data_IF_061848084191
#
_entry.id   IF_061848084191
#
_cell.length_a   1.000
_cell.length_b   1.000
_cell.length_c   1.000
_cell.angle_alpha   90.00
_cell.angle_beta   90.00
_cell.angle_gamma   90.00
#
_symmetry.space_group_name_H-M   'P 1'
#
loop_
_entity.id
_entity.type
_entity.pdbx_description
1 polymer ?
#
# COMPACT_ATOMS: atom_id res chain seq x y z
N UNK A 1 8.64 -4.67 -7.01
CA UNK A 1 9.11 -5.02 -9.00
C UNK A 1 8.51 -3.97 -9.83
N UNK A 2 7.42 -3.46 -9.45
CA UNK A 2 7.02 -2.55 -11.13
C UNK A 2 5.88 -1.67 -10.36
N UNK A 3 5.13 -0.66 -11.47
CA UNK A 3 4.32 0.30 -11.41
C UNK A 3 3.51 0.76 -12.63
N UNK A 4 2.05 0.90 -12.60
CA UNK A 4 1.42 1.33 -13.73
C UNK A 4 1.97 0.71 -15.17
N UNK A 5 1.69 -0.93 -14.68
CA UNK A 5 2.11 -1.84 -15.94
C UNK A 5 3.61 -1.97 -16.33
N UNK A 6 4.76 -0.95 -15.62
CA UNK A 6 5.73 -1.23 -16.53
C UNK A 6 6.80 -1.75 -14.86
N UNK A 7 7.99 -2.39 -15.57
CA UNK A 7 8.78 -3.58 -14.70
C UNK A 7 9.65 -2.38 -14.53
N UNK A 8 10.14 -2.05 -12.95
CA UNK A 8 11.49 -1.60 -12.56
C UNK A 8 12.72 -2.32 -11.97
N UNK A 9 12.21 -3.76 -12.22
CA UNK A 9 13.53 -4.73 -12.02
C UNK A 9 13.22 -5.59 -13.17
N UNK A 10 14.34 -6.17 -13.86
CA UNK A 10 14.47 -7.27 -14.72
C UNK A 10 13.23 -8.10 -14.54
N UNK A 11 12.69 -8.57 -15.12
CA UNK A 11 11.27 -9.72 -15.43
C UNK A 11 11.83 -10.92 -14.78
N UNK A 12 12.69 -11.47 -15.06
CA UNK A 12 12.88 -12.77 -14.70
C UNK A 12 13.65 -12.54 -13.38
N UNK A 13 13.20 -12.07 -12.48
CA UNK A 13 13.36 -11.79 -10.69
C UNK A 13 12.00 -12.54 -10.11
N UNK A 14 10.69 -12.17 -11.32
CA UNK A 14 9.43 -12.84 -10.98
C UNK A 14 9.71 -14.07 -10.27
N UNK A 15 9.94 -15.48 -11.08
CA UNK A 15 10.03 -16.12 -10.27
C UNK A 15 10.52 -16.57 -9.49
N UNK A 16 11.53 -15.52 -8.86
CA UNK A 16 12.10 -15.63 -7.41
C UNK A 16 11.49 -15.18 -6.40
N UNK A 17 10.76 -14.45 -6.38
CA UNK A 17 10.00 -13.18 -5.91
C UNK A 17 9.01 -13.88 -5.55
N UNK A 18 8.27 -15.34 -6.87
CA UNK A 18 6.67 -15.92 -6.38
C UNK A 18 7.34 -17.34 -6.03
N UNK A 19 8.71 -17.83 -6.27
CA UNK A 19 8.22 -19.45 -5.52
C UNK A 19 9.64 -19.10 -4.67
N UNK A 20 10.22 -18.50 -3.52
CA UNK A 20 11.31 -18.23 -3.19
C UNK A 20 10.81 -17.14 -2.50
N UNK A 21 10.53 -15.88 -2.90
CA UNK A 21 10.24 -15.14 -1.38
C UNK A 21 9.10 -15.00 -0.71
N UNK A 22 7.96 -14.85 -1.25
CA UNK A 22 6.64 -14.74 -1.09
C UNK A 22 6.03 -15.47 0.15
N UNK A 23 6.77 -16.97 -0.28
CA UNK A 23 6.18 -18.27 0.57
C UNK A 23 6.95 -18.07 2.32
N UNK A 24 7.91 -17.15 2.67
CA UNK A 24 9.09 -16.62 3.22
C UNK A 24 8.05 -15.73 3.93
N UNK A 25 7.28 -14.83 3.25
CA UNK A 25 7.11 -13.58 3.98
C UNK A 25 5.86 -13.90 4.95
N UNK A 26 5.98 -13.02 6.00
CA UNK A 26 4.65 -12.93 7.22
C UNK A 26 3.96 -11.72 6.57
N UNK A 27 4.25 -10.66 5.95
CA UNK A 27 3.80 -9.45 5.58
C UNK A 27 4.26 -9.13 4.40
N UNK A 28 2.84 -9.29 3.37
CA UNK A 28 3.04 -8.65 1.80
C UNK A 28 2.81 -7.32 1.49
N UNK A 29 3.29 -6.55 0.95
CA UNK A 29 2.62 -5.11 0.56
C UNK A 29 2.94 -4.27 -0.61
N UNK A 30 1.92 -5.56 -1.82
CA UNK A 30 2.23 -5.06 -3.21
C UNK A 30 1.38 -3.89 -3.50
N UNK A 31 1.52 -3.50 -4.49
CA UNK A 31 0.63 -2.22 -5.47
C UNK A 31 -0.63 -3.92 -5.96
N UNK A 32 -1.40 -3.34 -7.02
CA UNK A 32 -2.09 -3.82 -7.53
C UNK A 32 -1.69 -4.50 -8.98
N UNK A 33 -0.65 -3.78 -9.30
CA UNK A 33 0.34 -4.77 -10.52
C UNK A 33 1.16 -5.83 -10.04
N UNK A 34 1.95 -5.71 -8.91
CA UNK A 34 2.80 -6.42 -8.30
C UNK A 34 1.95 -7.41 -8.10
N UNK A 35 0.76 -7.23 -7.65
CA UNK A 35 0.07 -8.39 -6.99
C UNK A 35 -0.61 -9.47 -8.16
N UNK A 36 -0.88 -8.71 -9.59
CA UNK A 36 -1.20 -9.34 -10.81
C UNK A 36 -0.20 -10.48 -11.53
N UNK A 37 1.38 -9.71 -11.32
CA UNK A 37 1.88 -10.33 -11.55
C UNK A 37 2.44 -11.47 -10.36
N UNK A 38 2.45 -11.64 -9.51
CA UNK A 38 2.60 -13.04 -8.62
C UNK A 38 1.21 -13.47 -8.92
N UNK A 39 0.06 -13.37 -8.38
CA UNK A 39 -0.54 -14.00 -9.12
C UNK A 39 -1.33 -14.92 -11.06
N UNK A 40 -0.54 -14.19 -11.67
CA UNK A 40 -0.90 -14.55 -12.91
C UNK A 40 -2.07 -14.15 -14.01
N UNK A 41 -2.64 -12.99 -12.92
CA UNK A 41 -3.68 -12.60 -13.66
C UNK A 41 -3.76 -11.05 -12.95
N UNK A 42 -4.81 -10.49 -14.01
CA UNK A 42 -4.81 -8.72 -13.88
C UNK A 42 -5.77 -8.03 -12.51
N UNK A 43 -5.71 -7.86 -11.99
CA UNK A 43 -6.24 -6.54 -11.06
C UNK A 43 -6.75 -5.40 -10.93
N UNK A 44 -8.11 -5.38 -11.79
CA UNK A 44 -9.30 -4.36 -11.87
C UNK A 44 -9.79 -3.90 -11.49
N UNK A 45 -10.37 -5.03 -10.06
CA UNK A 45 -11.34 -4.51 -9.08
C UNK A 45 -11.43 -5.35 -8.15
N UNK A 46 -12.44 -5.10 -7.24
CA UNK A 46 -12.30 -5.14 -5.65
C UNK A 46 -11.71 -6.78 -5.73
N UNK A 47 -13.03 -7.47 -6.82
CA UNK A 47 -13.39 -9.28 -6.66
C UNK A 47 -12.37 -10.14 -6.90
N UNK A 48 -11.21 -9.49 -8.00
CA UNK A 48 -9.70 -9.71 -8.69
C UNK A 48 -9.12 -9.39 -7.28
N UNK A 49 -8.74 -8.46 -6.50
CA UNK A 49 -7.95 -8.14 -5.65
C UNK A 49 -8.45 -9.15 -4.66
N UNK A 50 -9.45 -9.60 -3.87
CA UNK A 50 -9.28 -10.27 -2.96
C UNK A 50 -8.73 -11.90 -3.32
N UNK A 51 -9.57 -11.95 -4.96
CA UNK A 51 -9.38 -13.31 -5.56
C UNK A 51 -7.24 -12.87 -5.06
N UNK A 52 -6.67 -12.65 -5.84
CA UNK A 52 -5.59 -12.16 -5.63
C UNK A 52 -5.03 -12.54 -4.44
N UNK A 53 -5.23 -12.19 -3.40
CA UNK A 53 -4.90 -12.29 -1.45
C UNK A 53 -5.35 -13.69 -1.46
N UNK A 54 -6.47 -14.32 -1.73
CA UNK A 54 -6.72 -15.80 -1.58
C UNK A 54 -5.32 -16.63 -2.22
N UNK A 55 -4.76 -16.34 -3.49
CA UNK A 55 -3.76 -16.91 -3.75
C UNK A 55 -2.32 -16.87 -2.96
N UNK A 56 -2.12 -15.56 -2.53
CA UNK A 56 -1.03 -15.42 -1.37
C UNK A 56 -1.03 -15.71 -0.66
N UNK A 57 -2.40 -15.97 0.23
CA UNK A 57 -2.36 -16.63 1.42
C UNK A 57 -2.41 -18.33 1.31
N UNK A 58 -2.43 -18.60 0.16
CA UNK A 58 -2.22 -20.39 -0.18
C UNK A 58 -0.98 -20.20 -0.21
N UNK A 59 -0.02 -19.57 -0.21
CA UNK A 59 1.32 -19.66 -0.14
C UNK A 59 2.03 -19.35 0.80
N UNK A 60 1.45 -19.06 2.39
CA UNK A 60 2.09 -19.15 3.40
C UNK A 60 1.55 -17.59 4.33
N UNK A 61 1.28 -16.84 3.17
CA UNK A 61 1.35 -14.99 3.65
C UNK A 61 0.66 -14.83 4.60
N UNK A 62 0.86 -14.63 5.86
CA UNK A 62 -0.48 -14.19 7.13
C UNK A 62 -0.69 -12.65 7.04
N UNK A 63 -0.78 -11.56 6.49
CA UNK A 63 -0.48 -10.31 6.46
C UNK A 63 -0.57 -9.77 4.86
N UNK A 64 -1.31 -9.16 4.02
CA UNK A 64 -1.66 -9.05 2.69
C UNK A 64 -2.27 -7.47 2.54
N UNK A 65 -1.55 -5.92 2.55
CA UNK A 65 -1.84 -5.19 2.35
C UNK A 65 -1.72 -4.67 0.85
N UNK A 66 -2.82 -4.63 0.07
CA UNK A 66 -2.68 -4.19 -1.31
C UNK A 66 -3.02 -2.08 -1.16
N UNK A 67 -1.66 -1.90 -1.77
CA UNK A 67 -1.49 -0.12 -1.23
C UNK A 67 -2.39 0.85 -2.01
N UNK A 68 -2.16 0.37 -3.47
CA UNK A 68 -2.83 1.11 -4.10
C UNK A 68 -3.02 -0.03 -5.87
N UNK A 69 -4.02 0.97 -6.41
CA UNK A 69 -3.92 0.36 -8.30
C UNK A 69 -4.90 -0.18 -8.98
N UNK A 70 -6.20 -0.50 -7.30
CA UNK A 70 -7.46 -0.96 -8.04
C UNK A 70 -8.09 0.02 -7.85
N UNK A 71 -8.84 0.29 -9.39
CA UNK A 71 -9.66 1.11 -9.79
C UNK A 71 -11.12 1.29 -8.60
N UNK A 72 -11.26 2.13 -8.27
CA UNK A 72 -12.00 2.66 -6.90
C UNK A 72 -13.37 2.90 -7.93
N UNK A 73 -14.95 2.42 -7.40
CA UNK A 73 -16.16 2.58 -7.93
C UNK A 73 -16.52 3.71 -7.61
N UNK A 74 -15.82 4.54 -6.69
CA UNK A 74 -16.11 6.13 -6.23
C UNK A 74 -15.18 7.18 -6.81
N UNK A 75 -14.50 6.68 -7.97
CA UNK A 75 -14.55 8.07 -8.79
C UNK A 75 -13.06 8.40 -8.59
N UNK A 76 -12.36 9.28 -9.75
CA UNK A 76 -10.58 9.03 -10.08
C UNK A 76 -10.07 10.02 -8.83
N UNK A 77 -10.80 10.75 -7.76
CA UNK A 77 -10.24 11.57 -7.00
C UNK A 77 -10.12 10.32 -5.24
N UNK A 78 -10.28 8.94 -5.55
CA UNK A 78 -10.46 8.01 -4.76
C UNK A 78 -9.57 7.22 -4.38
N UNK A 79 -8.77 6.63 -4.12
CA UNK A 79 -7.85 5.51 -3.71
C UNK A 79 -8.51 4.72 -3.10
N UNK A 80 -8.50 3.57 -3.11
CA UNK A 80 -8.43 2.19 -2.38
C UNK A 80 -7.47 1.44 -1.98
N UNK A 81 -7.18 0.85 -0.55
CA UNK A 81 -6.31 0.41 -0.12
C UNK A 81 -7.37 -1.00 0.22
N UNK A 82 -6.78 -2.14 0.29
CA UNK A 82 -7.23 -3.73 0.76
C UNK A 82 -6.33 -4.27 1.59
N UNK A 83 -6.47 -4.70 2.91
CA UNK A 83 -5.58 -5.52 4.08
C UNK A 83 -6.60 -6.47 4.00
N UNK A 84 -5.63 -7.66 4.05
CA UNK A 84 -6.20 -9.00 4.33
C UNK A 84 -5.38 -9.65 5.49
N UNK A 85 -5.52 -10.12 6.49
CA UNK A 85 -4.65 -11.12 7.72
C UNK A 85 -5.49 -12.39 7.81
N UNK A 86 -4.77 -14.04 7.57
CA UNK A 86 -5.18 -14.80 8.00
C UNK A 86 -5.02 -15.34 9.55
N UNK A 87 -5.84 -15.57 10.34
CA UNK A 87 -5.69 -16.18 12.12
C UNK A 87 -5.03 -17.31 11.64
N UNK A 88 -4.98 -17.64 12.93
CA UNK A 88 -4.41 -19.04 13.38
C UNK A 88 -4.83 -20.39 12.81
N UNK A 89 -6.21 -20.05 13.37
CA UNK A 89 -7.76 -21.03 12.90
C UNK A 89 -8.18 -21.00 11.52
N UNK A 90 -7.09 -20.18 10.38
CA UNK A 90 -7.69 -20.18 9.02
C UNK A 90 -8.56 -18.61 9.08
N UNK A 91 -9.20 -18.58 9.29
CA UNK A 91 -10.19 -17.06 9.31
C UNK A 91 -9.41 -16.00 8.91
N UNK A 92 -9.96 -15.77 7.89
CA UNK A 92 -9.54 -14.61 6.80
C UNK A 92 -10.20 -13.67 7.34
N UNK A 93 -10.16 -12.15 7.93
CA UNK A 93 -10.25 -10.84 7.53
C UNK A 93 -10.07 -9.87 6.70
N UNK A 94 -10.90 -9.66 6.29
CA UNK A 94 -10.40 -8.37 5.07
C UNK A 94 -11.27 -7.01 5.66
N UNK A 95 -10.43 -5.83 4.94
CA UNK A 95 -10.81 -4.31 5.24
C UNK A 95 -10.25 -3.88 4.17
N UNK A 96 -11.42 -2.64 3.75
CA UNK A 96 -11.33 -1.88 2.74
C UNK A 96 -10.99 -0.67 3.20
N UNK A 97 -9.98 0.62 2.65
CA UNK A 97 -9.64 1.56 2.97
C UNK A 97 -9.95 2.64 2.22
N UNK A 98 -10.43 3.73 2.16
CA UNK A 98 -10.81 4.72 1.33
C UNK A 98 -10.21 5.67 1.53
N UNK A 99 -9.47 6.28 0.33
CA UNK A 99 -9.19 7.74 0.94
C UNK A 99 -8.66 8.94 -0.11
N UNK A 100 -8.59 10.03 0.37
CA UNK A 100 -8.06 10.82 -1.10
C UNK A 100 -7.03 10.59 -1.79
N UNK A 101 -7.37 10.51 -3.02
CA UNK A 101 -5.49 10.69 -3.82
C UNK A 101 -5.49 12.29 -3.99
N UNK A 102 -4.25 12.19 -3.83
CA UNK A 102 -3.44 13.90 -4.04
C UNK A 102 -3.16 13.61 -5.15
N UNK A 103 -2.74 14.83 -5.73
CA UNK A 103 -1.99 15.41 -6.55
C UNK A 103 -0.26 15.51 -7.06
N UNK A 104 -0.17 14.80 -7.55
CA UNK A 104 1.70 14.55 -7.97
C UNK A 104 2.17 13.08 -8.44
N UNK A 105 3.28 12.80 -8.61
CA UNK A 105 3.72 11.71 -8.93
C UNK A 105 4.99 11.75 -7.86
N UNK A 106 4.98 10.89 -6.64
CA UNK A 106 5.91 10.72 -5.52
C UNK A 106 6.53 9.09 -5.61
N UNK A 107 7.48 9.65 -5.60
CA UNK A 107 8.53 8.21 -5.34
C UNK A 107 9.21 7.85 -4.26
N UNK A 108 8.91 6.44 -3.77
CA UNK A 108 9.42 5.80 -2.58
C UNK A 108 8.51 5.92 -1.26
N UNK A 109 6.59 6.18 -2.22
CA UNK A 109 5.55 6.21 -0.58
C UNK A 109 5.41 4.53 -0.45
N UNK A 110 5.76 4.00 -1.63
CA UNK A 110 6.22 2.38 -1.05
C UNK A 110 6.66 1.89 0.23
N UNK A 111 7.88 2.04 0.18
CA UNK A 111 8.77 1.91 1.16
C UNK A 111 8.25 2.62 2.54
N UNK A 112 8.21 3.84 2.66
CA UNK A 112 7.26 4.51 3.60
C UNK A 112 6.53 3.56 4.15
N UNK A 113 5.63 3.63 3.27
CA UNK A 113 4.09 2.72 3.85
C UNK A 113 4.49 1.38 4.78
N UNK A 114 5.46 0.49 3.79
CA UNK A 114 5.94 -0.83 4.48
C UNK A 114 6.91 -0.59 5.84
N UNK A 115 7.44 0.24 6.67
CA UNK A 115 8.38 0.62 7.12
C UNK A 115 6.80 1.40 8.49
N UNK A 116 6.38 2.14 8.06
CA UNK A 116 4.97 2.60 8.95
C UNK A 116 3.99 1.26 9.78
N UNK A 117 3.65 0.32 8.15
CA UNK A 117 3.15 -0.79 8.65
C UNK A 117 3.47 -1.79 9.44
N UNK A 118 4.96 -1.99 9.56
CA UNK A 118 5.56 -2.66 10.27
C UNK A 118 5.55 -2.38 12.04
N UNK A 119 5.86 -1.26 12.06
CA UNK A 119 5.84 -0.15 13.67
C UNK A 119 4.42 -0.36 13.79
N UNK A 120 3.47 0.13 13.08
CA UNK A 120 1.84 0.08 13.47
C UNK A 120 1.52 -1.10 13.68
N UNK A 121 1.73 -2.19 13.25
CA UNK A 121 1.32 -3.85 13.42
C UNK A 121 2.17 -4.16 14.86
N UNK A 122 2.99 -3.63 15.24
CA UNK A 122 3.48 -3.86 16.43
C UNK A 122 3.01 -3.55 17.47
N UNK A 123 2.58 -2.03 17.37
CA UNK A 123 2.07 -0.97 18.20
C UNK A 123 0.45 -1.26 18.43
N UNK A 124 -0.02 -1.96 17.21
CA UNK A 124 -1.80 -2.58 17.50
C UNK A 124 -2.05 -3.85 17.67
N UNK A 125 -0.63 -4.44 18.16
CA UNK A 125 -1.13 -5.81 18.66
C UNK A 125 -1.35 -6.47 17.43
N UNK A 126 -0.79 -6.45 16.31
CA UNK A 126 -0.97 -7.17 14.95
C UNK A 126 -2.43 -6.83 14.58
N UNK A 127 -3.15 -6.15 14.89
CA UNK A 127 -4.42 -5.27 14.30
C UNK A 127 -4.38 -4.57 13.05
N UNK A 128 -4.79 -5.07 11.97
CA UNK A 128 -4.14 -4.97 10.89
C UNK A 128 -5.03 -3.76 10.28
N UNK A 129 -6.39 -3.88 11.02
CA UNK A 129 -6.72 -2.55 9.96
C UNK A 129 -6.70 -1.10 11.07
N UNK A 130 -6.38 -1.59 12.31
CA UNK A 130 -6.02 -0.17 13.07
C UNK A 130 -4.59 0.26 12.23
N UNK A 131 -3.66 -0.72 12.19
CA UNK A 131 -2.49 -0.33 11.55
C UNK A 131 -2.23 0.43 10.55
N UNK A 132 -3.35 -0.42 9.41
CA UNK A 132 -3.27 -0.23 8.24
C UNK A 132 -4.10 1.60 7.97
N UNK A 133 -4.94 1.51 8.86
CA UNK A 133 -5.67 3.26 8.62
C UNK A 133 -4.86 3.95 9.58
N UNK A 134 -3.66 4.01 10.38
CA UNK A 134 -2.88 4.56 11.25
C UNK A 134 -1.74 5.35 9.79
N UNK A 135 -1.35 3.83 9.14
CA UNK A 135 -0.50 4.23 7.86
C UNK A 135 -1.31 5.13 7.22
N UNK A 136 -2.00 4.74 6.45
CA UNK A 136 -2.79 6.03 5.49
C UNK A 136 -2.97 7.44 6.11
N UNK A 137 -3.24 7.66 7.49
CA UNK A 137 -3.25 8.57 8.18
C UNK A 137 -1.90 9.40 8.11
N UNK A 138 -0.72 8.96 8.46
CA UNK A 138 0.40 9.23 8.39
C UNK A 138 0.97 9.68 6.88
N UNK A 139 0.51 8.66 5.86
CA UNK A 139 1.15 8.92 4.29
C UNK A 139 0.10 10.18 4.07
N UNK A 140 -1.10 10.30 3.90
CA UNK A 140 -1.64 11.61 4.02
C UNK A 140 -1.37 12.85 4.27
N UNK A 141 -0.81 12.98 5.50
CA UNK A 141 -0.01 13.48 5.89
C UNK A 141 1.45 14.33 5.54
N UNK A 142 1.77 13.30 5.24
CA UNK A 142 3.58 13.00 4.09
C UNK A 142 3.07 13.25 3.12
N UNK A 143 2.23 13.28 2.13
CA UNK A 143 2.55 13.52 0.52
C UNK A 143 1.22 14.68 0.50
N UNK A 144 0.19 15.38 1.61
CA UNK A 144 -0.01 16.66 1.66
C UNK A 144 1.18 17.26 1.80
N UNK A 145 1.85 17.30 2.44
CA UNK A 145 3.33 18.41 3.19
C UNK A 145 4.43 18.29 1.68
N UNK A 146 4.38 17.36 0.98
CA UNK A 146 5.00 17.39 0.06
C UNK A 146 4.35 17.90 -1.10
N UNK A 147 3.06 17.49 -1.29
CA UNK A 147 2.29 17.95 -2.52
C UNK A 147 2.76 19.72 -2.56
N UNK A 148 2.17 19.97 -1.44
CA UNK A 148 2.28 21.52 -0.94
C UNK A 148 3.70 22.26 -1.63
N UNK A 149 4.55 21.58 -1.19
CA UNK A 149 6.05 22.02 -1.51
C UNK A 149 6.36 21.73 -2.80
N UNK A 150 5.95 21.07 -3.39
CA UNK A 150 5.72 21.06 -4.65
C UNK A 150 5.71 22.04 -5.45
N UNK A 151 4.25 22.12 -4.85
CA UNK A 151 3.69 23.06 -5.75
C UNK A 151 3.81 24.34 -5.92
N UNK A 152 4.61 24.35 -4.83
CA UNK A 152 5.40 26.36 -4.62
C UNK A 152 6.87 26.50 -5.07
N UNK A 153 7.17 25.46 -5.81
CA UNK A 153 8.15 25.33 -6.66
C UNK A 153 8.21 25.97 -7.88
N UNK A 154 9.10 26.55 -8.36
CA UNK A 154 8.88 27.51 -9.74
C UNK A 154 8.84 26.47 -10.87
N UNK A 155 9.42 25.31 -10.95
CA UNK A 155 9.09 23.77 -11.77
C UNK A 155 8.29 22.91 -11.24
N UNK A 156 7.04 23.58 -11.11
CA UNK A 156 6.31 22.89 -10.46
C UNK A 156 5.66 21.05 -10.92
N UNK A 157 5.54 20.67 -9.86
CA UNK A 157 5.56 19.16 -10.08
C UNK A 157 6.97 17.96 -10.47
N UNK A 158 8.01 19.04 -10.58
CA UNK A 158 9.32 18.15 -11.07
C UNK A 158 9.78 16.90 -10.15
N UNK A 159 10.36 16.06 -10.90
CA UNK A 159 10.55 14.87 -9.78
C UNK A 159 11.39 15.53 -8.89
N UNK A 160 12.25 16.24 -8.84
CA UNK A 160 13.43 16.75 -7.86
C UNK A 160 12.35 17.18 -6.88
N UNK A 161 10.94 18.31 -7.08
CA UNK A 161 10.05 18.71 -6.25
C UNK A 161 9.34 17.79 -5.27
N UNK A 162 9.16 17.16 -6.05
CA UNK A 162 8.04 15.42 -5.90
C UNK A 162 8.83 14.34 -4.74
N UNK A 163 10.32 14.76 -4.21
CA UNK A 163 10.86 14.27 -3.34
C UNK A 163 10.38 14.23 -2.09
N UNK A 164 10.01 13.21 -0.67
CA UNK A 164 9.13 13.01 0.18
C UNK A 164 9.70 14.00 1.10
N UNK A 165 9.30 14.69 1.56
CA UNK A 165 9.62 15.69 3.06
C UNK A 165 9.31 15.16 4.46
N UNK A 166 10.23 13.84 4.52
CA UNK A 166 10.33 12.96 5.35
C UNK A 166 10.78 13.40 6.92
N UNK A 167 11.31 14.42 6.81
CA UNK A 167 12.40 15.32 7.98
C UNK A 167 11.36 16.12 8.19
N UNK A 168 10.78 17.30 7.23
CA UNK A 168 9.76 18.09 7.90
C UNK A 168 8.55 17.49 8.33
N UNK A 169 7.85 15.79 7.76
CA UNK A 169 7.01 15.16 8.76
C UNK A 169 6.87 14.56 9.54
N UNK A 170 8.16 14.61 10.20
CA UNK A 170 7.76 13.97 11.24
C UNK A 170 7.27 13.56 12.13
N UNK A 171 6.21 14.55 12.63
CA UNK A 171 5.01 14.37 13.44
C UNK A 171 4.09 13.67 12.92
N UNK A 172 3.65 13.94 11.47
CA UNK A 172 2.57 13.17 10.79
C UNK A 172 3.08 11.69 10.86
N UNK A 173 4.10 11.30 10.74
CA UNK A 173 4.31 10.33 10.31
C UNK A 173 3.93 9.32 11.86
N UNK A 174 4.74 9.91 12.94
CA UNK A 174 4.77 9.57 14.48
C UNK A 174 3.45 9.81 14.92
N UNK A 175 2.23 10.75 14.81
CA UNK A 175 1.36 10.57 15.25
C UNK A 175 -0.03 11.43 14.01
N UNK A 176 -0.17 10.45 13.22
CA UNK A 176 -1.71 10.86 12.55
C UNK A 176 -2.64 11.83 13.07
N UNK A 177 -2.96 13.02 12.33
CA UNK A 177 -4.00 13.94 12.69
C UNK A 177 -4.97 13.02 12.48
N UNK A 178 -5.24 12.16 11.18
CA UNK A 178 -7.00 11.18 11.24
C UNK A 178 -6.19 9.63 10.99
N UNK A 179 -6.91 8.81 11.42
CA UNK A 179 -6.82 7.20 11.34
C UNK A 179 -7.81 7.22 10.22
N UNK A 180 -7.66 6.72 8.85
CA UNK A 180 -8.58 5.98 8.15
C UNK A 180 -9.18 5.20 8.45
N UNK A 181 -10.51 5.03 8.58
CA UNK A 181 -11.52 3.91 9.19
C UNK A 181 -11.49 3.00 7.99
N UNK A 182 -10.90 1.39 8.19
CA UNK A 182 -11.23 0.55 7.45
C UNK A 182 -12.99 0.02 7.47
N UNK A 183 -13.24 -0.43 6.60
CA UNK A 183 -14.73 -1.41 6.42
C UNK A 183 -14.41 -2.51 5.96
N UNK A 184 -14.78 -3.59 6.86
CA UNK A 184 -14.70 -4.74 6.68
C UNK A 184 -15.29 -5.42 5.56
N UNK A 185 -14.95 -6.46 5.22
CA UNK A 185 -15.20 -7.26 3.64
C UNK A 185 -15.81 -8.53 4.19
#
# INVERSE_FOLDING_TARGET
MGDNGKYYVPKELLPIYKELIVPLADTLTPNAFELGELVGFRITNEEECLRGMDVIHKLGVTNIVVTSGVEASDGPDTLTCYASTKGENGNIRRYRFRFPRLEGQFVGTGDVFTSLLIVWLTNCNNDICEAVGRVLGSMQGLIRRTSKYAQAQVECNSRKACELRLIESRLDLLRPESVIRGEPL
#
